data_IF_049456144693
#
_entry.id   IF_049456144693
#
_cell.length_a   1.000
_cell.length_b   1.000
_cell.length_c   1.000
_cell.angle_alpha   90.00
_cell.angle_beta   90.00
_cell.angle_gamma   90.00
#
_symmetry.space_group_name_H-M   'P 1'
#
loop_
_entity.id
_entity.type
_entity.pdbx_description
1 polymer ?
#
# COMPACT_ATOMS: atom_id res chain seq x y z
N UNK A 1 -13.43 -26.25 -28.41
CA UNK A 1 -12.63 -25.07 -28.55
C UNK A 1 -11.28 -25.75 -28.89
N UNK A 2 -11.11 -24.58 -29.80
CA UNK A 2 -9.67 -24.39 -30.72
C UNK A 2 -8.43 -25.16 -30.00
N UNK A 3 -7.58 -26.20 -30.66
CA UNK A 3 -6.36 -26.72 -29.67
C UNK A 3 -5.43 -25.23 -29.79
N UNK A 4 -5.50 -24.21 -30.03
CA UNK A 4 -5.17 -22.85 -29.83
C UNK A 4 -4.86 -22.55 -28.23
N UNK A 5 -6.33 -22.81 -28.28
CA UNK A 5 -7.02 -22.00 -27.31
C UNK A 5 -6.77 -22.93 -25.67
N UNK A 6 -6.59 -23.99 -26.14
CA UNK A 6 -5.85 -25.00 -25.21
C UNK A 6 -4.77 -24.91 -24.53
N UNK A 7 -3.94 -24.54 -25.47
CA UNK A 7 -2.12 -24.18 -25.65
C UNK A 7 -2.43 -22.87 -24.89
N UNK A 8 -2.58 -21.88 -25.14
CA UNK A 8 -2.56 -20.80 -24.19
C UNK A 8 -3.49 -21.03 -22.85
N UNK A 9 -4.59 -21.48 -22.57
CA UNK A 9 -4.91 -22.35 -21.15
C UNK A 9 -4.16 -23.01 -20.54
N UNK A 10 -3.52 -24.01 -21.24
CA UNK A 10 -2.06 -25.07 -20.33
C UNK A 10 -1.10 -24.05 -19.73
N UNK A 11 -0.43 -23.22 -20.62
CA UNK A 11 0.21 -22.35 -20.05
C UNK A 11 0.34 -21.11 -19.21
N UNK A 12 -1.12 -20.50 -19.30
CA UNK A 12 -1.60 -19.84 -18.28
C UNK A 12 -1.76 -20.69 -17.36
N UNK A 13 -1.73 -21.77 -16.63
CA UNK A 13 -2.35 -22.84 -16.00
C UNK A 13 -0.63 -23.45 -15.16
N UNK A 14 0.02 -23.38 -16.18
CA UNK A 14 1.27 -23.57 -15.54
C UNK A 14 2.18 -22.88 -15.05
N UNK A 15 1.81 -21.26 -15.32
CA UNK A 15 2.61 -19.78 -14.81
C UNK A 15 1.66 -20.23 -13.40
N UNK A 16 0.80 -20.23 -13.28
CA UNK A 16 -0.21 -20.05 -12.28
C UNK A 16 0.38 -21.27 -11.28
N UNK A 17 0.56 -22.37 -11.65
CA UNK A 17 1.36 -23.88 -10.88
C UNK A 17 3.13 -23.58 -10.28
N UNK A 18 3.45 -22.44 -10.94
CA UNK A 18 4.69 -22.09 -10.96
C UNK A 18 5.14 -20.87 -10.57
N UNK A 19 3.40 -20.10 -9.43
CA UNK A 19 3.42 -19.26 -8.43
C UNK A 19 3.43 -18.15 -9.51
N UNK A 20 3.42 -18.40 -10.31
CA UNK A 20 2.97 -16.45 -10.95
C UNK A 20 1.98 -15.70 -10.43
N UNK A 21 2.02 -14.76 -9.92
CA UNK A 21 1.14 -14.53 -9.36
C UNK A 21 0.36 -13.10 -10.18
N UNK A 22 -0.36 -13.27 -10.91
CA UNK A 22 -1.50 -12.34 -11.39
C UNK A 22 -2.36 -11.59 -11.18
N UNK A 23 -3.01 -10.89 -12.16
CA UNK A 23 -4.16 -10.34 -12.11
C UNK A 23 -5.43 -10.46 -12.98
N UNK A 24 -6.36 -10.91 -13.18
CA UNK A 24 -7.38 -10.65 -14.01
C UNK A 24 -8.38 -9.62 -13.64
N UNK A 25 -8.16 -8.47 -12.71
CA UNK A 25 -9.15 -7.60 -12.65
C UNK A 25 -10.58 -7.90 -12.19
N UNK A 26 -11.32 -8.74 -11.99
CA UNK A 26 -12.57 -9.31 -11.33
C UNK A 26 -12.74 -8.84 -9.93
N UNK A 27 -13.02 -7.60 -10.08
CA UNK A 27 -13.74 -6.45 -8.38
C UNK A 27 -14.75 -7.78 -7.91
N UNK A 28 -15.28 -8.62 -8.52
CA UNK A 28 -16.16 -9.07 -7.75
C UNK A 28 -15.76 -10.76 -7.03
N UNK A 29 -14.33 -11.06 -7.35
CA UNK A 29 -13.56 -11.62 -6.75
C UNK A 29 -12.76 -10.96 -5.78
N UNK A 30 -12.78 -11.87 -3.95
CA UNK A 30 -12.47 -11.31 -2.97
C UNK A 30 -10.94 -11.16 -2.76
N UNK A 31 -10.30 -11.92 -3.66
CA UNK A 31 -8.69 -11.91 -4.39
C UNK A 31 -9.05 -11.97 -5.90
N UNK A 32 -8.12 -10.91 -6.54
CA UNK A 32 -8.13 -10.71 -7.55
C UNK A 32 -6.82 -11.45 -8.45
N UNK A 33 -6.47 -12.43 -7.53
CA UNK A 33 -5.18 -12.84 -7.67
C UNK A 33 -5.37 -14.56 -8.64
N UNK A 34 -5.21 -14.56 -9.92
CA UNK A 34 -5.43 -16.12 -10.38
C UNK A 34 -4.90 -17.03 -10.15
N UNK A 35 -6.02 -18.01 -9.37
CA UNK A 35 -5.28 -19.35 -8.73
C UNK A 35 -5.97 -20.08 -10.06
N UNK A 36 -5.75 -21.73 -9.76
CA UNK A 36 -6.45 -23.01 -10.60
C UNK A 36 -7.66 -23.01 -10.61
N UNK A 37 -8.45 -22.62 -9.81
CA UNK A 37 -9.79 -22.64 -9.44
C UNK A 37 -10.10 -21.90 -10.27
N UNK A 38 -10.29 -20.36 -10.01
CA UNK A 38 -10.47 -19.37 -10.34
C UNK A 38 -10.02 -19.54 -12.33
N UNK A 39 -9.05 -19.88 -12.64
CA UNK A 39 -9.12 -19.48 -14.27
C UNK A 39 -9.49 -20.98 -14.40
N UNK A 40 -10.26 -22.35 -13.91
CA UNK A 40 -11.24 -23.81 -14.23
C UNK A 40 -12.43 -22.35 -14.53
N UNK A 41 -12.89 -21.97 -13.77
CA UNK A 41 -14.08 -21.16 -13.65
C UNK A 41 -14.18 -20.14 -14.94
N UNK A 42 -13.38 -19.61 -15.29
CA UNK A 42 -12.99 -18.72 -16.29
C UNK A 42 -12.79 -19.78 -18.05
N UNK A 43 -12.33 -20.52 -18.00
CA UNK A 43 -12.36 -21.77 -18.69
C UNK A 43 -14.14 -22.19 -19.17
N UNK A 44 -14.63 -22.59 -17.75
CA UNK A 44 -16.24 -23.04 -18.22
C UNK A 44 -17.07 -21.59 -18.70
N UNK A 45 -16.97 -20.60 -18.34
CA UNK A 45 -17.21 -19.38 -18.74
C UNK A 45 -16.96 -19.39 -20.37
N UNK A 46 -16.00 -19.13 -20.63
CA UNK A 46 -15.49 -19.42 -22.13
C UNK A 46 -16.36 -20.44 -22.67
N UNK A 47 -16.15 -21.35 -22.09
CA UNK A 47 -16.86 -22.38 -22.83
C UNK A 47 -18.62 -22.63 -23.06
N UNK A 48 -19.10 -21.84 -22.01
CA UNK A 48 -21.04 -21.40 -21.86
C UNK A 48 -21.07 -20.17 -23.07
N UNK A 49 -19.74 -19.36 -23.34
CA UNK A 49 -20.44 -18.37 -23.98
C UNK A 49 -20.49 -17.25 -22.66
N UNK A 50 -20.46 -16.82 -21.42
CA UNK A 50 -20.98 -16.09 -21.11
C UNK A 50 -19.51 -15.27 -20.98
N UNK A 51 -20.26 -13.72 -20.57
CA UNK A 51 -18.78 -12.66 -20.41
C UNK A 51 -17.63 -13.05 -19.22
N UNK A 52 -16.56 -12.59 -20.22
CA UNK A 52 -15.07 -13.00 -19.47
C UNK A 52 -14.65 -11.60 -18.94
N UNK A 53 -13.69 -11.40 -17.60
CA UNK A 53 -13.19 -9.90 -17.17
C UNK A 53 -12.22 -9.72 -18.86
N UNK A 54 -12.73 -8.15 -18.84
CA UNK A 54 -11.96 -7.65 -20.22
C UNK A 54 -10.06 -7.56 -20.19
N UNK A 55 -9.65 -7.75 -18.81
CA UNK A 55 -8.41 -8.51 -18.99
C UNK A 55 -7.87 -9.90 -19.12
N UNK A 56 -9.03 -10.29 -19.04
CA UNK A 56 -8.67 -12.07 -19.40
C UNK A 56 -8.75 -11.66 -21.34
N UNK A 57 -9.92 -11.43 -21.63
CA UNK A 57 -10.39 -11.14 -23.00
C UNK A 57 -8.92 -10.84 -23.99
N UNK A 58 -8.74 -9.47 -23.10
CA UNK A 58 -7.31 -8.80 -23.61
C UNK A 58 -6.08 -9.68 -23.45
N UNK A 59 -5.77 -10.50 -22.52
CA UNK A 59 -4.65 -11.67 -22.57
C UNK A 59 -4.62 -12.85 -23.93
N UNK A 60 -5.92 -13.15 -23.98
CA UNK A 60 -6.65 -13.95 -24.86
C UNK A 60 -5.83 -13.94 -26.16
N UNK A 61 -6.71 -12.69 -26.70
CA UNK A 61 -5.78 -11.61 -27.84
C UNK A 61 -4.59 -10.94 -27.98
N UNK A 62 -4.13 -10.75 -27.32
CA UNK A 62 -2.76 -10.85 -27.22
C UNK A 62 -1.94 -11.75 -27.55
N UNK A 63 -2.18 -13.08 -26.94
CA UNK A 63 -1.86 -13.94 -27.32
C UNK A 63 -2.29 -14.72 -28.69
N UNK A 64 -3.23 -14.71 -29.53
CA UNK A 64 -3.54 -14.78 -30.30
C UNK A 64 -2.59 -13.93 -31.44
N UNK A 65 -2.56 -12.79 -31.41
CA UNK A 65 -1.76 -11.94 -32.22
C UNK A 65 -0.30 -12.16 -32.14
N UNK A 66 0.05 -12.17 -31.10
CA UNK A 66 1.70 -12.26 -30.82
C UNK A 66 2.26 -13.65 -30.80
N UNK A 67 1.51 -14.79 -30.66
CA UNK A 67 1.67 -16.29 -30.22
C UNK A 67 2.79 -16.69 -29.22
N UNK A 68 2.84 -15.36 -28.65
CA UNK A 68 3.64 -15.28 -26.98
C UNK A 68 3.20 -15.33 -26.19
N UNK A 69 3.30 -16.20 -25.30
CA UNK A 69 2.89 -15.87 -23.61
C UNK A 69 3.69 -14.85 -22.67
N UNK A 70 4.63 -14.70 -22.77
CA UNK A 70 5.96 -13.60 -22.44
C UNK A 70 4.80 -12.45 -21.98
N UNK A 71 4.19 -11.67 -23.42
CA UNK A 71 3.46 -10.28 -22.76
C UNK A 71 2.89 -10.37 -22.06
N UNK A 72 1.62 -11.80 -21.96
CA UNK A 72 0.46 -12.07 -21.39
C UNK A 72 1.03 -12.62 -20.05
N UNK A 73 2.43 -12.75 -19.65
CA UNK A 73 2.47 -13.21 -18.49
C UNK A 73 2.72 -11.79 -17.49
N UNK A 74 3.95 -11.16 -18.65
CA UNK A 74 4.44 -10.04 -17.88
C UNK A 74 3.00 -9.13 -17.44
N UNK A 75 2.34 -8.93 -18.98
CA UNK A 75 1.07 -8.02 -18.31
C UNK A 75 0.39 -8.57 -17.54
N UNK A 76 -0.16 -9.37 -17.09
CA UNK A 76 -1.03 -10.00 -16.03
C UNK A 76 -0.10 -9.66 -14.88
N UNK A 77 0.67 -10.37 -14.51
CA UNK A 77 1.67 -10.08 -12.94
C UNK A 77 2.37 -8.52 -12.80
N UNK A 78 2.49 -8.03 -14.20
CA UNK A 78 3.18 -6.46 -13.62
C UNK A 78 2.59 -5.61 -12.26
N UNK A 79 0.90 -5.78 -12.23
CA UNK A 79 0.74 -4.88 -11.11
C UNK A 79 0.85 -5.70 -9.87
N UNK A 80 0.84 -7.47 -9.44
CA UNK A 80 1.13 -7.73 -8.83
C UNK A 80 2.62 -7.88 -8.16
N UNK A 81 3.41 -7.42 -9.46
CA UNK A 81 5.16 -7.81 -8.74
C UNK A 81 5.36 -6.51 -8.25
N UNK A 82 4.35 -5.35 -8.83
CA UNK A 82 4.58 -3.62 -8.42
C UNK A 82 4.16 -3.31 -6.90
N UNK A 83 3.14 -4.20 -6.81
CA UNK A 83 2.84 -4.07 -5.38
C UNK A 83 3.15 -5.02 -4.05
N UNK A 84 3.90 -6.07 -4.41
CA UNK A 84 4.82 -7.07 -3.98
C UNK A 84 6.10 -5.96 -3.32
N UNK A 85 6.40 -5.43 -4.35
CA UNK A 85 7.72 -4.58 -4.24
C UNK A 85 7.60 -3.26 -3.38
N UNK A 86 6.41 -2.50 -3.68
CA UNK A 86 6.08 -1.59 -2.60
C UNK A 86 5.89 -1.89 -1.33
N UNK A 87 4.98 -2.95 -1.05
CA UNK A 87 5.04 -3.58 -0.02
C UNK A 87 6.18 -4.20 0.81
N UNK A 88 6.95 -5.05 0.18
CA UNK A 88 8.44 -5.27 0.55
C UNK A 88 8.77 -3.63 1.08
N UNK A 89 9.25 -2.60 0.45
CA UNK A 89 9.96 -1.72 0.88
C UNK A 89 9.26 -0.64 2.22
N UNK A 90 8.23 -0.73 2.34
CA UNK A 90 7.23 -0.58 3.59
C UNK A 90 7.22 -1.27 4.87
N UNK A 91 7.26 -2.75 4.69
CA UNK A 91 7.65 -3.66 5.71
C UNK A 91 8.55 -3.70 6.77
N UNK A 92 9.91 -3.33 6.16
CA UNK A 92 10.78 -2.66 7.41
C UNK A 92 11.10 -1.38 8.22
N UNK A 93 9.78 -0.25 7.50
CA UNK A 93 9.46 0.93 8.22
C UNK A 93 8.63 0.65 8.93
N UNK A 94 7.64 -0.35 8.77
CA UNK A 94 6.68 -0.56 9.47
C UNK A 94 6.67 -1.65 10.86
N UNK A 95 7.63 -2.61 10.63
CA UNK A 95 8.58 -3.54 12.08
C UNK A 95 9.30 -2.01 12.81
N UNK A 96 9.97 -1.55 12.39
CA UNK A 96 10.57 -0.12 13.43
C UNK A 96 9.29 1.00 14.12
N UNK A 97 8.24 0.71 12.79
CA UNK A 97 7.08 2.26 13.56
C UNK A 97 6.38 0.77 14.70
N UNK A 98 5.89 -0.36 14.66
CA UNK A 98 5.98 -1.83 15.87
C UNK A 98 6.87 -1.60 16.72
N UNK A 99 7.72 -1.23 16.80
CA UNK A 99 9.24 -1.17 17.53
C UNK A 99 8.67 -0.15 18.57
N UNK A 100 8.61 0.88 17.99
CA UNK A 100 8.18 2.42 18.48
C UNK A 100 6.90 2.26 19.83
N UNK A 101 5.80 1.78 18.93
CA UNK A 101 4.82 1.48 19.63
C UNK A 101 4.49 0.30 20.48
N UNK A 102 5.91 -0.37 20.49
CA UNK A 102 6.07 -1.40 22.29
C UNK A 102 6.24 -0.38 23.01
N UNK A 103 7.55 0.12 22.69
CA UNK A 103 8.46 1.13 22.89
C UNK A 103 7.30 2.43 24.46
N UNK A 104 6.51 2.78 23.61
CA UNK A 104 5.56 3.82 24.24
C UNK A 104 4.56 3.31 25.01
N UNK A 105 3.83 2.03 24.56
CA UNK A 105 2.93 1.31 25.49
C UNK A 105 3.44 0.82 26.44
N UNK A 106 4.83 0.55 26.38
CA UNK A 106 5.59 -0.14 27.94
C UNK A 106 5.67 1.38 28.57
N UNK A 107 6.01 2.06 28.15
CA UNK A 107 6.71 3.43 28.86
C UNK A 107 4.99 4.17 29.41
N UNK A 108 3.62 4.29 28.93
CA UNK A 108 2.91 4.84 29.09
C UNK A 108 2.09 3.79 30.02
N UNK A 109 2.65 2.44 29.89
CA UNK A 109 2.53 1.67 30.99
C UNK A 109 3.23 1.71 32.71
N UNK A 110 4.51 2.36 32.65
CA UNK A 110 5.32 2.39 33.49
C UNK A 110 4.68 3.92 33.90
N UNK A 111 4.74 4.50 33.31
CA UNK A 111 4.35 6.30 33.81
C UNK A 111 2.65 5.56 34.39
N UNK A 112 2.03 5.07 34.37
CA UNK A 112 0.51 4.89 34.42
C UNK A 112 0.60 4.29 35.85
N UNK A 113 1.72 2.99 36.25
CA UNK A 113 1.73 2.35 37.30
C UNK A 113 2.63 2.47 38.72
N UNK A 114 3.57 3.23 38.11
CA UNK A 114 4.86 3.63 38.56
C UNK A 114 4.55 5.28 39.15
N UNK A 115 4.98 6.00 38.22
CA UNK A 115 5.12 7.52 37.99
C UNK A 115 3.94 8.21 38.86
N UNK A 116 2.47 8.12 37.93
CA UNK A 116 1.26 8.12 38.55
C UNK A 116 0.81 8.59 39.74
N UNK A 117 0.89 7.20 40.36
CA UNK A 117 0.25 7.20 42.03
C UNK A 117 1.07 8.13 43.32
N UNK A 118 2.94 8.08 42.43
CA UNK A 118 3.91 8.71 43.32
C UNK A 118 3.30 10.50 43.17
N UNK A 119 2.50 10.78 41.71
CA UNK A 119 2.61 12.40 41.64
C UNK A 119 1.10 12.37 42.40
N UNK A 120 0.24 11.86 42.47
CA UNK A 120 -1.07 11.48 43.18
C UNK A 120 -0.61 12.01 45.19
N UNK A 121 0.11 11.01 45.57
CA UNK A 121 0.32 10.69 46.72
C UNK A 121 1.09 12.23 47.32
N UNK A 122 2.53 13.02 46.50
CA UNK A 122 2.46 14.29 46.46
C UNK A 122 1.76 15.44 46.22
N UNK A 123 0.76 15.36 45.37
CA UNK A 123 -0.53 16.48 45.55
C UNK A 123 -0.84 16.06 46.60
N UNK A 124 -1.54 15.00 47.68
CA UNK A 124 -1.67 14.75 48.23
C UNK A 124 -1.45 15.28 49.84
N UNK A 125 -0.55 15.09 50.01
CA UNK A 125 0.35 15.83 51.07
C UNK A 125 0.80 17.11 51.06
N UNK A 126 0.57 17.95 49.72
CA UNK A 126 0.29 19.20 49.36
C UNK A 126 -0.90 19.77 49.85
N UNK A 127 -1.79 19.24 49.75
CA UNK A 127 -3.67 19.97 49.76
C UNK A 127 -3.68 19.72 51.18
N UNK A 128 -3.22 18.97 51.73
CA UNK A 128 -2.70 18.78 53.34
C UNK A 128 -1.86 20.55 53.80
N UNK A 129 -1.01 21.35 53.31
CA UNK A 129 0.18 22.12 53.75
C UNK A 129 -0.52 23.37 53.03
N UNK A 130 -1.45 23.66 51.69
CA UNK A 130 -2.12 24.33 51.40
C UNK A 130 -3.41 24.79 51.27
N UNK A 131 -4.35 26.01 51.48
CA UNK A 131 -5.57 26.16 51.38
C UNK A 131 -6.01 25.27 50.44
N UNK A 132 -7.36 24.99 50.24
CA UNK A 132 -8.01 23.92 49.59
C UNK A 132 -8.42 24.73 48.25
N UNK A 133 -7.40 24.80 47.55
CA UNK A 133 -7.96 24.83 45.56
C UNK A 133 -8.37 23.34 45.43
N UNK A 134 -9.29 23.35 44.83
CA UNK A 134 -9.96 22.01 44.04
C UNK A 134 -8.95 21.64 42.99
N UNK A 135 -8.58 20.17 43.55
CA UNK A 135 -7.19 20.04 42.77
C UNK A 135 -7.56 19.84 41.21
N UNK A 136 -6.99 20.86 40.40
CA UNK A 136 -7.29 20.95 38.71
C UNK A 136 -6.58 19.51 38.24
N UNK A 137 -7.92 18.42 38.87
CA UNK A 137 -7.42 17.45 36.83
C UNK A 137 -6.66 16.14 36.90
N UNK A 138 -6.24 15.51 38.76
CA UNK A 138 -6.01 14.51 38.49
C UNK A 138 -6.74 13.20 38.03
N UNK A 139 -8.07 12.97 38.65
CA UNK A 139 -8.84 11.96 38.50
C UNK A 139 -9.19 12.25 36.63
N UNK A 140 -9.19 13.05 36.24
CA UNK A 140 -8.87 13.06 34.49
C UNK A 140 -8.17 12.77 33.87
N UNK A 141 -6.73 13.42 34.35
CA UNK A 141 -5.64 13.20 34.03
C UNK A 141 -4.91 11.63 33.75
N UNK A 142 -5.57 10.46 35.34
CA UNK A 142 -5.54 9.32 35.06
C UNK A 142 -6.33 8.54 34.20
N UNK A 143 -7.92 9.15 34.01
CA UNK A 143 -8.68 8.85 33.30
C UNK A 143 -8.16 9.17 31.89
N UNK A 144 -7.19 10.14 31.02
CA UNK A 144 -6.79 10.60 29.71
C UNK A 144 -5.83 9.48 29.79
N UNK A 145 -4.84 8.84 30.92
CA UNK A 145 -3.49 8.31 30.49
C UNK A 145 -4.31 6.86 30.12
N UNK A 146 -5.21 6.65 31.07
CA UNK A 146 -6.22 5.09 30.56
C UNK A 146 -6.46 4.33 29.36
N UNK A 147 -7.12 5.80 29.05
CA UNK A 147 -7.63 5.82 27.63
C UNK A 147 -6.95 6.21 26.51
N UNK A 148 -5.99 6.55 26.51
CA UNK A 148 -4.82 6.65 25.76
C UNK A 148 -3.94 4.99 25.80
N UNK A 149 -3.44 4.63 26.91
CA UNK A 149 -2.74 3.54 27.05
C UNK A 149 -4.04 2.20 26.22
N UNK A 150 -5.41 2.15 26.62
CA UNK A 150 -5.94 1.54 25.73
C UNK A 150 -6.02 1.85 23.80
N UNK A 151 -6.04 3.06 24.01
CA UNK A 151 -5.64 3.68 22.35
C UNK A 151 -4.37 3.12 21.37
N UNK A 152 -3.44 3.12 22.46
CA UNK A 152 -2.42 2.78 21.95
C UNK A 152 -2.03 1.25 21.65
N UNK A 153 -2.96 0.57 22.71
CA UNK A 153 -2.87 -0.87 22.05
C UNK A 153 -3.94 -1.36 21.47
N UNK A 154 -4.68 -0.60 21.16
CA UNK A 154 -5.72 -0.88 19.60
C UNK A 154 -5.06 -0.69 18.57
N UNK A 155 -4.69 0.50 18.64
CA UNK A 155 -3.96 1.15 17.51
C UNK A 155 -2.49 0.47 17.31
N UNK A 156 -1.66 -0.38 17.90
CA UNK A 156 -1.24 -1.57 17.84
C UNK A 156 -1.67 -2.85 17.03
N UNK A 157 -2.33 -2.95 17.63
CA UNK A 157 -3.33 -4.43 16.84
C UNK A 157 -4.14 -4.19 16.03
N UNK A 158 -4.57 -2.95 15.28
CA UNK A 158 -4.85 -2.82 14.26
C UNK A 158 -3.52 -2.62 12.95
N UNK A 159 -2.67 -1.93 13.53
CA UNK A 159 -1.42 -2.19 12.65
C UNK A 159 -0.51 -3.60 12.82
N UNK A 160 -0.59 -4.34 13.93
CA UNK A 160 -0.58 -5.99 13.39
C UNK A 160 -1.24 -6.41 12.29
N UNK A 161 -3.05 -6.37 12.47
CA UNK A 161 -3.71 -7.08 11.39
C UNK A 161 -3.48 -6.18 10.18
N UNK A 162 -2.92 -4.89 9.81
CA UNK A 162 -2.60 -4.52 8.63
C UNK A 162 -1.12 -4.98 8.04
N UNK A 163 -0.60 -5.59 9.19
CA UNK A 163 0.70 -5.99 8.58
C UNK A 163 0.30 -6.99 7.87
N UNK A 164 -0.61 -8.55 8.67
CA UNK A 164 -0.77 -9.31 8.44
C UNK A 164 -1.92 -9.65 6.67
N UNK A 165 -2.98 -8.62 6.65
CA UNK A 165 -3.77 -8.27 5.51
C UNK A 165 -3.29 -7.56 4.45
N UNK A 166 -1.63 -7.29 3.78
CA UNK A 166 -1.30 -6.51 3.28
C UNK A 166 -1.51 -5.08 3.10
N UNK A 167 -2.17 -4.40 4.41
CA UNK A 167 -2.48 -3.45 4.50
C UNK A 167 -1.27 -2.07 4.42
N UNK A 168 -0.08 -2.54 4.69
CA UNK A 168 1.15 -1.44 4.85
C UNK A 168 1.42 -1.61 3.16
N UNK A 169 0.86 -2.46 2.11
CA UNK A 169 1.31 -1.99 1.12
C UNK A 169 0.18 -1.05 0.25
N UNK A 170 -1.05 -1.21 0.67
CA UNK A 170 -2.05 -0.34 0.80
C UNK A 170 -1.65 0.93 1.39
N UNK A 171 -0.76 1.38 2.75
CA UNK A 171 -0.28 2.61 2.89
C UNK A 171 0.51 2.89 1.77
N UNK A 172 1.67 1.85 1.41
CA UNK A 172 2.73 2.78 0.64
C UNK A 172 1.88 3.35 -0.83
N UNK A 173 1.32 2.79 -0.97
CA UNK A 173 0.13 3.23 -2.03
C UNK A 173 -0.02 4.92 -2.06
N UNK A 174 -0.29 5.18 -0.92
CA UNK A 174 -0.91 6.40 -0.64
C UNK A 174 0.25 7.00 -0.38
N UNK A 175 1.67 6.82 -0.10
CA UNK A 175 2.52 7.16 0.21
C UNK A 175 3.32 7.53 -0.90
N UNK A 176 2.56 7.34 -2.76
CA UNK A 176 3.36 7.59 -3.85
C UNK A 176 3.64 6.30 -4.24
N UNK A 177 3.59 5.47 -3.99
CA UNK A 177 3.31 3.80 -4.65
C UNK A 177 2.28 3.71 -5.78
N UNK A 178 1.21 4.55 -5.89
CA UNK A 178 0.60 4.53 -6.90
C UNK A 178 1.48 5.05 -8.13
N UNK A 179 2.13 5.94 -8.16
CA UNK A 179 2.55 6.47 -9.43
C UNK A 179 3.66 6.06 -9.76
N UNK A 180 4.36 5.32 -8.82
CA UNK A 180 5.42 4.02 -9.40
C UNK A 180 4.16 2.70 -10.01
N UNK A 181 3.33 2.17 -9.13
CA UNK A 181 2.92 1.12 -10.19
C UNK A 181 2.65 1.17 -11.24
N UNK A 182 1.71 2.86 -11.61
CA UNK A 182 0.83 3.46 -12.68
C UNK A 182 2.14 2.98 -13.88
N UNK A 183 3.02 4.16 -13.69
CA UNK A 183 4.63 3.98 -14.69
C UNK A 183 4.90 2.82 -14.99
N UNK A 184 4.97 1.86 -14.02
CA UNK A 184 5.55 0.37 -14.37
C UNK A 184 4.27 -0.31 -15.42
N UNK A 185 3.32 -0.09 -14.53
CA UNK A 185 2.19 -0.65 -15.57
C UNK A 185 1.96 0.42 -17.34
N UNK A 186 2.46 1.23 -17.14
CA UNK A 186 2.51 2.25 -18.77
C UNK A 186 3.80 1.63 -19.40
N UNK A 187 5.05 1.39 -18.74
CA UNK A 187 6.04 1.06 -19.31
C UNK A 187 5.73 -0.79 -20.15
N UNK A 188 5.22 -1.38 -19.14
CA UNK A 188 4.70 -2.94 -19.73
C UNK A 188 3.89 -2.65 -20.78
N UNK A 189 2.54 -2.01 -20.91
CA UNK A 189 1.43 -1.23 -21.88
C UNK A 189 2.33 -1.35 -23.02
N UNK A 190 3.71 -0.14 -23.13
CA UNK A 190 4.14 0.23 -24.57
C UNK A 190 4.82 -1.05 -24.96
N UNK A 191 5.40 -1.59 -24.01
CA UNK A 191 6.85 -3.10 -24.37
C UNK A 191 5.21 -4.14 -25.02
N UNK A 192 4.48 -4.10 -24.44
CA UNK A 192 3.43 -5.08 -25.83
C UNK A 192 2.45 -4.40 -26.30
N UNK A 193 2.09 -3.51 -26.84
CA UNK A 193 2.16 -2.43 -27.59
C UNK A 193 3.10 -2.56 -28.93
N UNK A 194 4.21 -2.16 -28.53
CA UNK A 194 5.27 -2.50 -29.35
C UNK A 194 5.24 -3.67 -30.25
N UNK A 195 5.42 -4.50 -29.55
CA UNK A 195 4.88 -6.59 -29.35
C UNK A 195 3.75 -6.38 -30.48
N UNK A 196 2.74 -5.99 -30.41
CA UNK A 196 1.48 -6.12 -31.22
C UNK A 196 1.36 -5.32 -32.50
N UNK A 197 2.31 -4.18 -32.76
CA UNK A 197 2.43 -3.73 -33.83
C UNK A 197 3.48 -3.61 -34.64
N UNK A 198 4.08 -4.75 -34.20
CA UNK A 198 5.51 -5.37 -34.98
C UNK A 198 4.42 -6.62 -35.71
N UNK A 199 3.57 -7.22 -34.78
CA UNK A 199 2.52 -8.35 -35.38
C UNK A 199 1.27 -7.96 -36.22
N UNK A 200 1.31 -6.33 -36.81
CA UNK A 200 0.60 -5.84 -37.84
C UNK A 200 -1.11 -5.69 -36.78
N UNK A 201 -0.91 -5.63 -35.70
CA UNK A 201 -1.65 -4.71 -34.96
C UNK A 201 -1.40 -3.53 -34.83
N UNK A 202 -2.99 -2.76 -35.54
CA UNK A 202 -3.03 -1.33 -35.48
C UNK A 202 -2.73 -0.66 -34.27
N UNK A 203 -2.16 0.63 -34.51
CA UNK A 203 -1.42 1.39 -33.04
C UNK A 203 -2.64 1.63 -32.28
N UNK A 204 -3.19 2.23 -32.06
CA UNK A 204 -4.71 2.42 -31.37
C UNK A 204 -5.31 1.26 -30.75
N UNK A 205 -5.78 0.16 -31.48
CA UNK A 205 -6.03 -1.10 -30.68
C UNK A 205 -4.76 -1.87 -29.89
N UNK A 206 -3.72 -2.14 -30.41
CA UNK A 206 -2.35 -2.09 -29.59
C UNK A 206 -2.54 -1.46 -28.53
N UNK A 207 -2.58 -0.37 -28.32
CA UNK A 207 -2.73 0.68 -27.42
C UNK A 207 -3.84 0.72 -26.09
N UNK A 208 -4.76 0.06 -26.76
CA UNK A 208 -6.08 -0.04 -25.66
C UNK A 208 -6.07 -1.98 -25.31
N UNK A 209 -5.37 -2.54 -26.09
CA UNK A 209 -5.67 -4.04 -25.67
C UNK A 209 -4.01 -4.26 -24.92
N UNK A 210 -3.05 -3.63 -25.21
CA UNK A 210 -1.74 -3.72 -24.28
C UNK A 210 -2.28 -2.96 -22.68
N UNK A 211 -2.55 -1.84 -22.74
CA UNK A 211 -3.37 -1.04 -21.72
C UNK A 211 -4.86 -2.11 -20.87
N UNK A 212 -5.18 -2.61 -21.56
CA UNK A 212 -6.38 -3.57 -20.82
C UNK A 212 -5.57 -4.49 -20.09
N UNK A 213 -4.86 -4.94 -20.86
CA UNK A 213 -4.20 -6.45 -20.19
C UNK A 213 -3.03 -6.00 -19.23
N UNK A 214 -2.20 -5.00 -19.17
CA UNK A 214 -1.59 -4.55 -17.86
C UNK A 214 -2.12 -3.77 -17.24
N UNK A 215 -3.82 -3.65 -16.73
CA UNK A 215 -4.81 -3.38 -15.43
C UNK A 215 -4.38 -1.68 -15.27
N UNK A 216 -4.31 -0.66 -16.62
CA UNK A 216 -4.24 0.25 -16.80
C UNK A 216 -5.61 1.01 -16.82
N UNK A 217 -5.92 1.84 -15.59
CA UNK A 217 -7.48 2.43 -15.99
C UNK A 217 -7.67 3.55 -16.30
N UNK A 218 -8.90 4.10 -17.05
CA UNK A 218 -9.39 4.90 -18.15
C UNK A 218 -8.21 6.62 -18.15
N UNK A 219 -7.66 6.61 -17.12
CA UNK A 219 -6.78 7.77 -17.05
C UNK A 219 -5.19 7.15 -17.79
N UNK A 220 -4.84 6.15 -17.38
CA UNK A 220 -3.77 5.57 -17.93
C UNK A 220 -3.47 5.19 -19.31
N UNK A 221 -5.06 4.56 -19.52
CA UNK A 221 -5.09 4.32 -20.61
C UNK A 221 -5.04 5.47 -21.85
N UNK A 222 -6.07 6.65 -21.35
CA UNK A 222 -6.03 8.04 -21.97
C UNK A 222 -4.41 8.41 -22.40
N UNK A 223 -3.51 8.59 -21.08
CA UNK A 223 -2.06 9.23 -21.23
C UNK A 223 -1.58 8.39 -22.57
N UNK A 224 -1.63 6.86 -22.23
CA UNK A 224 -1.19 5.93 -23.38
C UNK A 224 -1.31 6.14 -24.58
N UNK A 225 -2.61 6.51 -25.14
CA UNK A 225 -3.23 6.94 -26.15
C UNK A 225 -3.07 8.37 -26.53
N UNK A 226 -2.64 9.26 -25.86
CA UNK A 226 -1.94 10.56 -26.25
C UNK A 226 -0.76 9.96 -26.22
N UNK A 227 0.06 9.45 -25.95
CA UNK A 227 1.50 9.57 -25.90
C UNK A 227 1.92 9.19 -26.94
N UNK A 228 1.11 8.36 -28.00
CA UNK A 228 1.60 7.89 -29.08
C UNK A 228 0.89 9.31 -29.97
N UNK A 229 -0.05 9.81 -29.88
CA UNK A 229 -0.77 10.51 -30.87
C UNK A 229 0.25 11.51 -31.22
N UNK A 230 0.55 11.71 -32.61
CA UNK A 230 1.77 12.60 -33.23
C UNK A 230 3.04 11.40 -33.21
N UNK A 231 3.10 10.82 -32.65
CA UNK A 231 4.25 9.87 -33.13
C UNK A 231 4.57 8.98 -34.34
N UNK A 232 5.18 8.73 -34.81
CA UNK A 232 5.67 8.29 -36.16
C UNK A 232 5.18 6.62 -35.85
N UNK A 233 4.78 5.67 -36.96
CA UNK A 233 4.76 4.57 -37.01
C UNK A 233 6.01 3.64 -36.69
N UNK A 234 7.13 4.17 -36.42
CA UNK A 234 8.36 3.64 -36.59
C UNK A 234 8.85 4.28 -34.83
N UNK A 235 8.73 5.68 -34.24
CA UNK A 235 8.59 6.01 -33.16
C UNK A 235 8.06 5.24 -32.18
N UNK A 236 6.95 5.26 -32.96
CA UNK A 236 5.91 3.85 -31.99
C UNK A 236 6.62 2.47 -31.76
N UNK A 237 7.21 2.15 -32.58
CA UNK A 237 7.63 0.71 -32.25
C UNK A 237 9.03 0.55 -31.69
N UNK A 238 10.07 2.19 -31.54
CA UNK A 238 10.84 2.27 -30.62
C UNK A 238 10.72 1.83 -29.39
N UNK A 239 11.86 0.84 -28.52
CA UNK A 239 11.79 0.38 -27.33
C UNK A 239 11.95 1.74 -26.56
N UNK A 240 12.29 2.89 -27.16
CA UNK A 240 12.93 4.14 -26.29
C UNK A 240 11.59 4.49 -25.44
N UNK A 241 10.07 4.58 -25.85
CA UNK A 241 9.42 4.75 -24.76
C UNK A 241 9.07 4.26 -23.39
N UNK A 242 9.11 2.45 -23.80
CA UNK A 242 9.09 1.49 -22.86
C UNK A 242 10.27 1.96 -21.83
N UNK A 243 11.68 2.26 -22.50
CA UNK A 243 12.77 2.50 -21.76
C UNK A 243 12.36 3.83 -20.55
N UNK A 244 11.92 4.74 -21.41
CA UNK A 244 11.56 5.91 -20.65
C UNK A 244 10.73 5.99 -19.60
N UNK A 245 9.61 5.13 -19.65
CA UNK A 245 8.98 4.92 -18.97
C UNK A 245 8.97 4.35 -17.71
N UNK A 246 10.00 2.93 -17.88
CA UNK A 246 10.80 2.15 -16.68
C UNK A 246 11.41 3.19 -16.08
N UNK A 247 12.27 3.85 -16.71
CA UNK A 247 13.44 5.05 -15.81
C UNK A 247 12.77 6.22 -15.01
N UNK A 248 11.37 6.52 -15.46
CA UNK A 248 10.14 7.23 -14.69
C UNK A 248 9.81 6.42 -13.45
N UNK A 249 9.38 5.10 -13.45
CA UNK A 249 8.98 4.42 -12.86
C UNK A 249 10.50 4.30 -11.76
N UNK A 250 11.48 3.78 -11.81
CA UNK A 250 12.45 3.56 -11.27
C UNK A 250 12.72 4.49 -10.19
N UNK A 251 13.15 6.06 -11.27
CA UNK A 251 12.94 7.16 -10.20
C UNK A 251 12.17 7.71 -9.12
N UNK A 252 10.80 7.24 -9.89
CA UNK A 252 9.40 7.84 -8.27
C UNK A 252 9.85 6.34 -7.39
N UNK A 253 10.00 5.55 -7.87
CA UNK A 253 10.36 4.26 -6.44
C UNK A 253 11.52 4.69 -5.76
N UNK A 254 12.57 5.40 -6.68
CA UNK A 254 13.74 5.47 -5.28
C UNK A 254 12.74 7.12 -4.26
N UNK A 255 12.46 7.83 -4.60
CA UNK A 255 12.02 9.12 -4.08
C UNK A 255 10.90 8.44 -3.43
N UNK A 256 9.75 7.90 -3.60
CA UNK A 256 8.92 6.64 -2.51
C UNK A 256 10.10 5.72 -1.63
N UNK A 257 11.32 5.46 -2.35
CA UNK A 257 12.11 4.71 -1.43
C UNK A 257 12.49 5.58 -0.36
N UNK A 258 13.07 6.95 -0.76
CA UNK A 258 13.37 7.80 0.03
C UNK A 258 12.52 8.20 1.63
N UNK A 259 11.59 8.85 0.69
CA UNK A 259 10.37 9.27 1.47
C UNK A 259 9.23 8.53 2.42
N UNK A 260 8.34 8.00 1.52
CA UNK A 260 7.80 6.97 2.34
C UNK A 260 7.92 6.45 3.87
N UNK A 261 9.29 5.75 3.84
CA UNK A 261 9.60 5.10 5.56
C UNK A 261 9.65 6.35 6.16
N UNK A 262 10.10 7.93 5.86
CA UNK A 262 10.23 9.13 6.64
C UNK A 262 9.15 9.87 7.25
N UNK A 263 7.95 9.71 6.28
CA UNK A 263 6.50 10.22 5.89
C UNK A 263 6.28 9.50 7.32
N UNK A 264 6.10 7.98 6.95
CA UNK A 264 5.60 7.09 8.40
C UNK A 264 5.95 6.80 9.40
N UNK A 265 7.32 7.56 9.66
CA UNK A 265 8.03 7.46 10.99
C UNK A 265 7.34 8.53 11.74
N UNK A 266 7.35 9.97 10.89
CA UNK A 266 7.30 11.00 11.37
C UNK A 266 5.72 11.18 11.89
N UNK A 267 5.16 10.98 10.46
CA UNK A 267 3.37 11.27 11.03
C UNK A 267 2.55 10.14 12.10
N UNK A 268 3.39 8.82 12.07
CA UNK A 268 2.60 7.52 12.82
C UNK A 268 3.87 7.53 14.49
N UNK A 269 4.57 7.10 14.16
CA UNK A 269 5.30 7.81 15.40
C UNK A 269 6.07 9.05 16.01
N UNK A 270 5.49 10.14 15.16
CA UNK A 270 5.63 11.32 16.21
C UNK A 270 4.19 12.04 16.70
N UNK A 271 3.14 11.02 15.75
CA UNK A 271 1.96 11.28 16.95
C UNK A 271 2.19 10.62 18.15
N UNK A 272 2.43 9.41 18.41
CA UNK A 272 3.29 8.54 19.73
C UNK A 272 3.86 9.43 20.29
N UNK A 273 4.67 9.61 19.87
CA UNK A 273 5.42 10.75 20.98
C UNK A 273 5.20 11.84 21.38
N UNK A 274 4.05 12.67 20.57
CA UNK A 274 3.40 13.65 21.01
C UNK A 274 2.57 13.77 22.33
N UNK A 275 1.55 12.30 21.91
CA UNK A 275 0.55 11.94 22.62
C UNK A 275 1.16 11.69 23.96
N UNK A 276 2.00 10.61 23.75
CA UNK A 276 3.04 10.53 25.10
C UNK A 276 3.54 11.78 26.06
N UNK A 277 4.51 12.60 25.10
CA UNK A 277 4.71 13.92 25.95
C UNK A 277 3.89 14.71 26.76
N UNK A 278 2.30 14.46 25.97
CA UNK A 278 1.30 15.87 26.47
C UNK A 278 0.61 14.62 27.51
N UNK A 279 0.55 13.43 27.59
CA UNK A 279 -0.02 12.55 28.77
C UNK A 279 1.10 13.10 30.16
N UNK A 280 2.49 12.26 29.51
CA UNK A 280 3.35 12.21 30.43
C UNK A 280 3.97 13.61 31.40
N UNK A 281 3.69 14.42 30.60
CA UNK A 281 4.33 16.09 30.69
C UNK A 281 3.24 17.01 31.55
N UNK A 282 2.16 17.02 31.42
CA UNK A 282 0.86 16.98 31.37
C UNK A 282 0.90 17.32 33.42
N UNK A 283 0.80 16.15 33.81
CA UNK A 283 0.74 16.16 35.29
C UNK A 283 1.91 16.67 36.19
N UNK A 284 2.94 16.62 35.62
CA UNK A 284 4.40 16.82 35.94
C UNK A 284 4.52 18.35 36.29
N UNK A 285 4.19 18.92 34.66
CA UNK A 285 4.10 20.65 35.12
C UNK A 285 2.95 21.16 35.55
N UNK A 286 2.18 20.56 35.84
CA UNK A 286 0.44 20.93 36.19
C UNK A 286 1.50 20.75 38.47
N UNK A 287 2.14 19.22 38.74
CA UNK A 287 2.69 19.71 39.92
C UNK A 287 3.64 20.24 40.26
N UNK A 288 4.58 21.06 39.16
CA UNK A 288 5.37 21.90 39.58
C UNK A 288 5.01 23.15 39.33
N UNK A 289 4.08 23.75 38.68
CA UNK A 289 3.24 24.84 38.80
C UNK A 289 2.45 25.02 40.53
N UNK A 290 2.16 23.56 41.02
CA UNK A 290 1.09 23.80 42.28
C UNK A 290 2.57 23.91 43.43
N UNK A 291 3.51 22.98 42.93
CA UNK A 291 4.76 23.68 44.27
C UNK A 291 4.95 25.15 44.08
N UNK A 292 5.31 25.73 43.10
CA UNK A 292 6.39 26.77 42.77
C UNK A 292 4.88 27.83 43.47
N UNK A 293 3.45 28.10 43.59
CA UNK A 293 2.48 28.95 44.42
C UNK A 293 2.40 28.75 45.48
N UNK A 294 3.09 27.35 46.19
CA UNK A 294 3.05 27.51 47.66
C UNK A 294 4.55 27.86 48.18
N UNK A 295 5.44 28.17 47.40
CA UNK A 295 6.69 28.69 47.71
C UNK A 295 6.40 29.99 48.38
N UNK A 296 5.48 30.87 47.72
CA UNK A 296 5.05 32.52 47.69
C UNK A 296 4.19 32.85 48.94
N UNK A 297 3.89 31.59 49.18
CA UNK A 297 3.31 32.07 51.09
C UNK A 297 4.12 32.01 51.85
#
# INVERSE_FOLDING_TARGET
MSTDLQLFYNDLRAAVEAGVHMEIGDKTLPDSALTTKSLDRLEQRVASGESVPARYQAAMETWEKTGSMIPVLEGLSTRAKAWKKVGRLFRNSMIYVLLIAIVAIAAMAHYLWNILPEIEAIRHDLTTLARPHEPIGTSRAALWAKLALGFFVLLFLGLLVAMRRGGIAKAGLWAGGRSFMRCQTLATASRTMQLLITNGVESENAALLSGTLAGLDREGQGELLHAIKGLSPEEVRSPALADYLLMIADHQFVTTRTWGPGVLIVVVGGAFAFLFAILAYGPIAALLHDLSNVTRL
#
